data_IF_218241101261
#
_entry.id   IF_218241101261
#
_cell.length_a   1.000
_cell.length_b   1.000
_cell.length_c   1.000
_cell.angle_alpha   90.00
_cell.angle_beta   90.00
_cell.angle_gamma   90.00
#
_symmetry.space_group_name_H-M   'P 1'
#
loop_
_entity.id
_entity.type
_entity.pdbx_description
1 polymer ?
#
# COMPACT_ATOMS: atom_id res chain seq x y z
N UNK A 1 7.77 -14.46 25.87
CA UNK A 1 8.40 -14.07 25.23
C UNK A 1 8.43 -12.47 25.13
N UNK A 2 9.15 -11.98 24.62
CA UNK A 2 9.37 -10.48 24.42
C UNK A 2 9.13 -10.80 22.57
N UNK A 3 7.98 -10.07 21.97
CA UNK A 3 8.43 -10.37 20.61
C UNK A 3 8.89 -9.24 20.33
N UNK A 4 9.28 -9.37 18.99
CA UNK A 4 10.72 -8.03 18.06
C UNK A 4 9.69 -7.00 18.19
N UNK A 5 8.96 -7.10 17.41
CA UNK A 5 7.96 -5.83 17.09
C UNK A 5 6.09 -6.04 17.79
N UNK A 6 5.47 -4.89 17.92
CA UNK A 6 4.61 -4.85 18.13
C UNK A 6 3.24 -4.98 17.07
N UNK A 7 3.86 -4.58 15.93
CA UNK A 7 2.93 -4.87 15.02
C UNK A 7 4.14 -4.93 13.66
N UNK A 8 3.65 -5.98 12.80
CA UNK A 8 4.38 -6.07 11.09
C UNK A 8 3.39 -5.78 10.06
N UNK A 9 3.47 -4.94 9.83
CA UNK A 9 2.28 -4.46 8.36
C UNK A 9 3.48 -5.13 6.95
N UNK A 10 1.98 -5.12 6.16
CA UNK A 10 2.25 -6.24 5.08
C UNK A 10 1.11 -5.43 4.01
N UNK A 11 1.60 -4.90 2.59
CA UNK A 11 1.31 -4.22 1.53
C UNK A 11 2.27 -3.14 1.19
N UNK A 12 1.56 -3.02 -0.48
CA UNK A 12 2.73 -2.05 -1.08
C UNK A 12 3.11 -0.72 -0.31
N UNK A 13 4.72 -0.27 -0.65
CA UNK A 13 4.64 0.90 -1.02
C UNK A 13 5.00 1.48 -2.29
N UNK A 14 4.51 2.71 -2.42
CA UNK A 14 4.16 3.61 -3.26
C UNK A 14 4.65 4.77 -3.17
N UNK A 15 5.37 5.39 -4.46
CA UNK A 15 4.67 7.34 -4.47
C UNK A 15 3.60 7.51 -4.96
N UNK A 16 3.48 8.35 -3.79
CA UNK A 16 2.31 9.17 -4.47
C UNK A 16 2.26 10.63 -4.74
N UNK A 17 2.27 11.00 -6.02
CA UNK A 17 2.37 11.99 -6.85
C UNK A 17 1.12 13.29 -7.01
N UNK A 18 1.18 14.23 -5.99
CA UNK A 18 -0.14 14.90 -5.91
C UNK A 18 0.05 15.76 -6.60
N UNK A 19 -0.94 16.22 -8.03
CA UNK A 19 -0.99 17.40 -8.60
C UNK A 19 -2.17 17.85 -8.59
N UNK A 20 -1.62 19.29 -8.73
CA UNK A 20 -3.21 20.11 -8.51
C UNK A 20 -3.04 20.85 -9.89
N UNK A 21 -4.67 20.34 -10.14
CA UNK A 21 -5.25 21.17 -11.84
C UNK A 21 -6.02 21.88 -12.07
N UNK A 22 -5.57 22.84 -11.75
CA UNK A 22 -6.79 23.93 -11.95
C UNK A 22 -7.52 23.95 -12.88
N UNK A 23 -6.94 23.42 -14.21
CA UNK A 23 -7.66 24.01 -15.47
C UNK A 23 -8.03 22.86 -16.14
N UNK A 24 -8.21 21.51 -15.21
CA UNK A 24 -8.96 20.13 -15.54
C UNK A 24 -10.56 20.68 -15.70
N UNK A 25 -11.36 20.02 -16.27
CA UNK A 25 -13.21 19.91 -16.34
C UNK A 25 -13.49 18.41 -15.90
N UNK A 26 -15.00 18.91 -15.66
CA UNK A 26 -15.40 17.95 -15.85
C UNK A 26 -16.49 17.89 -16.21
N UNK A 27 -16.62 16.46 -17.20
CA UNK A 27 -18.05 16.08 -17.95
C UNK A 27 -18.62 14.57 -17.18
N UNK A 28 -19.98 14.64 -17.08
CA UNK A 28 -20.64 13.39 -16.80
C UNK A 28 -22.32 13.82 -16.42
N UNK A 29 -22.86 12.59 -15.99
CA UNK A 29 -24.41 13.14 -15.78
C UNK A 29 -24.34 13.11 -14.42
N UNK A 30 -24.73 14.64 -13.88
CA UNK A 30 -25.35 15.44 -12.83
C UNK A 30 -26.24 14.17 -11.81
N UNK A 31 -26.97 13.91 -12.51
CA UNK A 31 -28.09 13.35 -11.74
C UNK A 31 -28.11 11.81 -11.34
N UNK A 32 -26.76 11.06 -12.28
CA UNK A 32 -26.04 9.95 -12.41
C UNK A 32 -24.80 9.75 -11.37
N UNK A 33 -24.69 11.32 -11.20
CA UNK A 33 -23.32 11.12 -10.00
C UNK A 33 -21.84 10.48 -10.72
N UNK A 34 -21.94 10.29 -12.11
CA UNK A 34 -21.42 10.15 -12.80
C UNK A 34 -20.28 11.02 -13.73
N UNK A 35 -19.38 11.60 -13.11
CA UNK A 35 -18.46 12.21 -13.34
C UNK A 35 -17.20 11.59 -13.75
N UNK A 36 -16.73 13.06 -15.00
CA UNK A 36 -15.24 11.92 -15.18
C UNK A 36 -14.40 13.17 -15.20
N UNK A 37 -13.40 12.95 -15.04
CA UNK A 37 -12.41 14.55 -15.41
C UNK A 37 -11.22 14.36 -16.38
N UNK A 38 -11.67 15.57 -17.16
CA UNK A 38 -11.17 15.90 -18.05
C UNK A 38 -9.63 16.50 -18.34
N UNK A 39 -8.62 16.35 -19.14
CA UNK A 39 -7.55 17.69 -19.44
C UNK A 39 -7.79 17.44 -21.13
N UNK A 40 -7.03 18.56 -21.74
CA UNK A 40 -6.61 19.00 -22.73
C UNK A 40 -5.91 17.75 -23.83
N UNK A 41 -6.16 16.80 -24.07
CA UNK A 41 -6.26 15.98 -25.33
C UNK A 41 -4.85 16.66 -25.95
N UNK A 42 -3.58 15.80 -25.88
CA UNK A 42 -2.35 16.48 -27.12
C UNK A 42 -1.68 17.38 -26.88
N UNK A 43 -1.94 18.64 -25.67
CA UNK A 43 -1.49 19.52 -25.03
C UNK A 43 -0.97 19.19 -24.15
N UNK A 44 0.05 20.43 -23.41
CA UNK A 44 1.13 20.45 -21.92
C UNK A 44 -0.20 21.27 -21.26
N UNK A 45 -0.83 20.13 -20.22
CA UNK A 45 -1.84 20.39 -19.34
C UNK A 45 -1.06 21.46 -18.08
N UNK A 46 -0.83 22.62 -17.55
CA UNK A 46 -0.18 23.04 -16.28
C UNK A 46 -0.94 22.41 -15.44
N UNK A 47 -0.37 22.19 -14.14
CA UNK A 47 -0.13 21.55 -12.86
C UNK A 47 -0.05 22.84 -11.83
N UNK A 48 -0.37 23.58 -11.10
CA UNK A 48 -0.64 24.62 -9.76
C UNK A 48 0.66 24.35 -9.20
N UNK A 49 0.69 22.79 -8.65
CA UNK A 49 1.41 22.34 -8.01
C UNK A 49 1.63 20.52 -8.12
N UNK A 50 2.99 20.69 -7.65
CA UNK A 50 3.52 18.93 -7.41
C UNK A 50 3.43 18.57 -5.93
N UNK A 51 3.18 17.74 -5.56
CA UNK A 51 4.15 17.39 -4.31
C UNK A 51 4.22 15.94 -4.50
N UNK A 52 5.18 15.18 -4.21
CA UNK A 52 5.99 13.61 -3.69
C UNK A 52 5.57 13.50 -2.33
N UNK A 53 5.24 12.09 -2.09
CA UNK A 53 5.33 11.62 -0.51
C UNK A 53 5.18 10.21 -0.85
N UNK A 54 6.14 9.52 -0.22
CA UNK A 54 5.81 8.03 0.40
C UNK A 54 4.70 7.62 0.89
N UNK A 55 3.80 6.57 0.22
CA UNK A 55 2.68 6.47 0.79
C UNK A 55 2.30 4.81 0.83
N UNK A 56 1.52 4.51 1.20
CA UNK A 56 0.85 3.12 0.98
C UNK A 56 -0.10 2.53 2.11
N UNK A 57 -0.94 1.89 2.20
CA UNK A 57 -1.76 1.75 3.35
C UNK A 57 -0.92 1.16 4.91
N UNK A 58 0.00 0.05 4.02
CA UNK A 58 0.70 -0.38 5.25
C UNK A 58 1.96 0.21 5.87
N UNK A 59 2.59 1.44 5.08
CA UNK A 59 3.39 1.69 5.54
C UNK A 59 2.54 3.63 6.30
N UNK A 60 2.09 3.54 6.02
CA UNK A 60 1.45 4.65 7.02
C UNK A 60 0.43 4.21 7.87
N UNK A 61 0.11 2.71 8.39
CA UNK A 61 -0.38 1.87 9.55
C UNK A 61 1.13 1.87 10.23
N UNK A 62 2.03 1.30 9.66
CA UNK A 62 3.42 1.40 10.82
C UNK A 62 4.18 2.68 11.45
N UNK A 63 3.65 3.72 10.49
CA UNK A 63 4.21 5.04 10.80
C UNK A 63 3.13 5.26 12.04
N UNK A 64 1.68 5.23 12.08
CA UNK A 64 0.73 5.32 13.13
C UNK A 64 1.26 4.87 14.43
N UNK A 65 1.85 3.43 14.44
CA UNK A 65 1.89 3.15 14.83
C UNK A 65 3.23 3.45 15.73
N UNK A 66 4.55 3.82 15.17
CA UNK A 66 5.76 3.64 15.83
C UNK A 66 5.77 5.28 16.08
N UNK A 67 4.63 6.21 15.93
CA UNK A 67 4.40 7.62 16.19
C UNK A 67 3.70 7.46 17.62
N UNK A 68 2.99 6.60 18.02
CA UNK A 68 2.30 6.20 19.41
C UNK A 68 3.34 5.25 19.97
N UNK A 69 4.81 5.16 19.90
CA UNK A 69 5.73 5.12 20.31
C UNK A 69 5.58 3.40 20.53
N UNK A 70 5.43 2.31 19.36
CA UNK A 70 5.22 0.80 19.34
C UNK A 70 6.77 0.92 18.35
N UNK A 71 7.00 -0.59 18.67
CA UNK A 71 7.57 -1.49 17.83
C UNK A 71 6.59 -1.91 16.68
N UNK A 72 7.65 -1.12 15.08
CA UNK A 72 6.53 -1.20 14.16
C UNK A 72 7.72 -1.60 12.84
N UNK A 73 7.25 -2.79 11.78
CA UNK A 73 8.15 -3.28 11.25
C UNK A 73 7.31 -3.13 9.86
N UNK A 74 7.97 -3.05 8.71
CA UNK A 74 7.11 -3.35 6.89
C UNK A 74 7.89 -4.21 6.18
N UNK A 75 6.86 -5.16 5.87
CA UNK A 75 7.07 -6.21 4.99
C UNK A 75 6.42 -5.84 3.53
N UNK A 76 7.45 -5.74 2.64
CA UNK A 76 7.10 -4.88 1.27
C UNK A 76 8.25 -5.55 0.10
N UNK A 77 7.87 -5.97 -0.84
CA UNK A 77 8.71 -5.93 -2.06
C UNK A 77 8.69 -4.84 -3.15
N UNK A 78 9.69 -4.23 -3.77
CA UNK A 78 9.52 -3.14 -4.50
C UNK A 78 10.64 -3.22 -5.39
N UNK A 79 10.25 -2.39 -6.63
CA UNK A 79 11.14 -2.14 -7.39
C UNK A 79 12.81 -1.69 -7.36
N UNK A 80 14.03 -2.37 -7.62
CA UNK A 80 15.05 -1.62 -7.73
C UNK A 80 15.20 -0.30 -8.22
N UNK A 81 15.03 1.05 -7.69
CA UNK A 81 14.84 2.36 -8.37
C UNK A 81 14.80 2.89 -7.13
N UNK A 82 14.48 4.63 -7.81
CA UNK A 82 14.73 5.87 -7.06
C UNK A 82 14.05 5.61 -5.71
N UNK A 83 12.80 5.01 -5.96
CA UNK A 83 11.44 5.15 -5.08
C UNK A 83 11.87 4.23 -3.76
N UNK A 84 12.97 3.42 -4.20
CA UNK A 84 12.78 1.98 -2.90
C UNK A 84 13.99 2.58 -1.67
N UNK A 85 14.79 3.85 -2.40
CA UNK A 85 15.97 4.20 -1.69
C UNK A 85 15.34 5.44 -0.75
N UNK A 86 14.44 6.17 -1.65
CA UNK A 86 13.36 7.24 -0.79
C UNK A 86 12.67 6.61 0.10
N UNK A 87 12.20 4.99 -0.13
CA UNK A 87 10.75 4.53 0.94
C UNK A 87 12.03 4.36 1.97
N UNK A 88 12.60 3.61 2.02
CA UNK A 88 13.60 3.13 3.13
C UNK A 88 14.01 4.38 3.94
N UNK A 89 14.52 5.55 3.77
CA UNK A 89 15.09 6.88 4.55
C UNK A 89 14.04 7.52 4.77
N UNK A 90 12.49 7.57 4.20
CA UNK A 90 11.88 8.03 5.06
C UNK A 90 11.04 7.18 5.81
N UNK A 91 11.00 5.85 5.76
CA UNK A 91 10.43 5.18 6.67
C UNK A 91 11.63 4.88 8.05
N UNK A 92 12.67 5.09 7.95
CA UNK A 92 13.48 5.10 8.95
C UNK A 92 13.70 6.10 9.89
N UNK A 93 13.60 7.50 8.98
CA UNK A 93 13.53 8.58 10.12
C UNK A 93 12.18 8.54 10.24
N UNK A 94 10.57 7.59 10.32
CA UNK A 94 9.77 7.79 11.46
C UNK A 94 10.34 6.27 12.05
N UNK A 95 11.00 5.81 12.37
CA UNK A 95 11.35 4.81 13.38
C UNK A 95 10.88 3.75 12.82
N UNK A 96 10.43 3.38 11.67
CA UNK A 96 9.79 1.88 11.38
C UNK A 96 10.88 1.14 10.76
N UNK A 97 11.29 0.02 11.59
CA UNK A 97 11.96 -1.28 11.03
C UNK A 97 12.23 -1.37 8.61
N UNK A 98 12.74 -1.54 8.36
CA UNK A 98 12.69 -1.50 6.81
C UNK A 98 13.62 -2.84 6.66
N UNK A 99 13.96 -3.46 7.86
CA UNK A 99 14.75 -4.59 8.05
C UNK A 99 14.02 -5.93 6.58
N UNK A 100 12.71 -6.07 6.62
CA UNK A 100 11.76 -6.79 5.78
C UNK A 100 11.54 -6.18 4.07
N UNK A 101 11.80 -4.92 3.94
CA UNK A 101 12.24 -4.34 2.72
C UNK A 101 13.04 -4.74 1.91
N UNK A 102 12.27 -5.75 0.77
CA UNK A 102 13.17 -6.18 -0.28
C UNK A 102 12.91 -5.71 -1.77
N UNK A 103 13.97 -4.71 -2.53
CA UNK A 103 14.42 -4.65 -3.55
C UNK A 103 14.58 -5.86 -4.51
N UNK A 104 13.23 -5.73 -6.05
CA UNK A 104 13.35 -6.76 -7.02
C UNK A 104 13.54 -6.05 -8.33
N UNK A 105 15.28 -7.10 -8.96
CA UNK A 105 15.55 -6.39 -9.98
C UNK A 105 14.96 -6.85 -10.67
N UNK A 106 14.63 -5.60 -11.83
CA UNK A 106 13.78 -6.00 -13.28
C UNK A 106 12.26 -5.77 -13.15
N UNK A 107 12.06 -5.12 -12.32
CA UNK A 107 10.71 -4.10 -11.76
C UNK A 107 10.39 -2.86 -11.59
N UNK A 108 9.68 -2.41 -11.64
CA UNK A 108 9.76 -0.21 -11.32
C UNK A 108 8.94 -0.85 -10.02
N UNK A 109 8.65 -0.31 -8.94
CA UNK A 109 8.36 0.39 -7.89
C UNK A 109 6.86 0.95 -7.82
N UNK A 110 5.94 0.36 -7.25
CA UNK A 110 4.19 0.92 -7.45
C UNK A 110 4.18 2.90 -7.03
N UNK A 111 3.56 2.93 -8.05
CA UNK A 111 3.44 4.42 -8.28
C UNK A 111 1.73 4.87 -8.62
N UNK A 112 1.28 6.13 -7.66
CA UNK A 112 0.19 6.54 -8.08
C UNK A 112 0.29 8.18 -8.19
N UNK A 113 -0.89 8.52 -9.61
CA UNK A 113 -0.66 9.60 -10.28
C UNK A 113 -2.14 10.81 -9.22
N UNK A 114 -2.15 11.27 -8.60
CA UNK A 114 -3.65 11.58 -7.73
C UNK A 114 -3.69 13.30 -8.22
N UNK A 115 -4.78 13.22 -9.28
CA UNK A 115 -5.01 14.27 -9.76
C UNK A 115 -5.86 15.14 -8.89
N UNK A 116 -5.43 16.22 -8.15
CA UNK A 116 -6.64 17.08 -7.38
C UNK A 116 -7.10 18.02 -8.25
N UNK A 117 -8.78 18.31 -7.90
CA UNK A 117 -9.52 18.83 -8.46
C UNK A 117 -10.89 19.72 -8.20
N UNK A 118 -11.20 20.51 -7.53
CA UNK A 118 -12.22 21.37 -6.91
C UNK A 118 -12.45 20.50 -5.42
N UNK A 119 -11.40 20.09 -4.71
CA UNK A 119 -11.66 19.59 -3.41
C UNK A 119 -11.41 17.84 -3.30
N UNK A 120 -11.84 17.35 -5.00
CA UNK A 120 -11.40 15.79 -5.09
C UNK A 120 -10.72 15.03 -5.69
N UNK A 121 -10.05 14.10 -5.27
CA UNK A 121 -9.09 13.72 -6.04
C UNK A 121 -9.14 12.43 -6.79
N UNK A 122 -8.53 12.32 -8.25
CA UNK A 122 -8.45 11.16 -8.83
C UNK A 122 -7.51 10.64 -8.97
N UNK A 123 -7.52 9.08 -8.86
CA UNK A 123 -6.22 8.34 -9.02
C UNK A 123 -5.91 7.02 -9.98
N UNK A 124 -4.85 7.76 -10.48
CA UNK A 124 -4.06 6.77 -11.88
C UNK A 124 -3.37 5.96 -11.05
N UNK A 125 -3.24 4.45 -10.44
CA UNK A 125 -2.30 3.76 -10.21
C UNK A 125 -1.84 2.59 -10.72
N UNK A 126 -0.34 2.82 -10.59
CA UNK A 126 0.04 1.60 -11.14
C UNK A 126 1.00 0.64 -9.95
N UNK A 127 0.76 -0.79 -9.75
CA UNK A 127 1.25 -1.54 -8.88
C UNK A 127 2.74 -2.14 -9.54
N UNK A 128 3.52 -2.73 -8.81
CA UNK A 128 4.40 -3.04 -9.36
C UNK A 128 4.25 -4.48 -9.40
N UNK A 129 5.04 -4.72 -10.86
CA UNK A 129 4.30 -6.23 -11.61
C UNK A 129 6.14 -6.83 -10.98
N UNK A 130 5.48 -7.96 -10.21
CA UNK A 130 6.29 -8.94 -9.78
C UNK A 130 5.37 -10.19 -8.79
N UNK A 131 5.62 -11.32 -8.41
CA UNK A 131 5.05 -12.50 -8.08
C UNK A 131 5.34 -12.06 -6.32
N UNK A 132 5.03 -11.82 -5.30
CA UNK A 132 5.31 -11.84 -3.92
C UNK A 132 5.79 -12.44 -3.33
N UNK A 133 7.04 -12.48 -3.03
CA UNK A 133 7.61 -13.79 -2.16
C UNK A 133 8.12 -13.74 -0.56
N UNK A 134 7.27 -13.55 -0.34
CA UNK A 134 7.77 -13.39 1.37
C UNK A 134 8.91 -14.20 2.16
N UNK A 135 9.69 -13.55 3.06
CA UNK A 135 9.90 -14.74 3.95
C UNK A 135 9.25 -15.90 4.30
N UNK A 136 9.91 -17.14 4.50
CA UNK A 136 8.96 -18.40 5.01
C UNK A 136 9.20 -18.36 6.92
N UNK A 137 9.98 -17.21 7.24
CA UNK A 137 9.60 -16.90 8.66
C UNK A 137 9.00 -15.47 8.98
N UNK A 138 7.95 -15.48 8.96
CA UNK A 138 8.00 -13.86 9.08
C UNK A 138 8.09 -13.46 11.29
N UNK A 139 8.53 -11.90 10.85
CA UNK A 139 9.06 -11.24 12.13
C UNK A 139 8.28 -11.75 13.53
N UNK A 140 8.33 -12.38 14.60
CA UNK A 140 8.38 -12.13 15.50
C UNK A 140 7.05 -11.14 16.34
N UNK A 141 5.57 -11.56 16.40
CA UNK A 141 4.81 -9.83 16.10
C UNK A 141 4.26 -10.30 16.97
N UNK A 142 3.21 -9.35 17.90
CA UNK A 142 1.70 -9.55 18.48
C UNK A 142 0.55 -9.24 17.32
N UNK A 143 0.35 -8.39 16.41
CA UNK A 143 0.10 -8.08 15.20
C UNK A 143 0.65 -8.30 13.98
N UNK A 144 -0.32 -8.70 12.78
CA UNK A 144 0.09 -8.34 11.29
C UNK A 144 -0.88 -7.40 10.98
N UNK A 145 -0.88 -6.45 10.23
CA UNK A 145 -1.29 -6.07 9.35
C UNK A 145 -1.28 -6.01 7.66
N UNK A 146 -2.78 -6.73 6.98
CA UNK A 146 -2.39 -7.00 6.13
C UNK A 146 -3.32 -5.70 4.94
N UNK A 147 -2.73 -5.17 4.20
CA UNK A 147 -3.06 -4.02 2.81
C UNK A 147 -3.09 -4.14 1.84
N UNK A 148 -3.38 -3.51 1.20
CA UNK A 148 -3.38 -3.38 -0.21
C UNK A 148 -2.13 -4.28 -0.74
N UNK A 149 -1.96 -5.07 -2.31
CA UNK A 149 -1.18 -5.59 -2.67
C UNK A 149 -1.82 -5.92 -3.83
N UNK A 150 -0.65 -5.54 -4.47
CA UNK A 150 -1.04 -5.82 -6.47
C UNK A 150 -1.61 -7.32 -6.30
N UNK A 151 -1.47 -7.77 -7.80
CA UNK A 151 -2.16 -9.06 -8.16
C UNK A 151 -0.88 -10.25 -8.00
N UNK A 152 -1.06 -11.60 -7.24
CA UNK A 152 -0.26 -12.61 -6.95
C UNK A 152 -0.23 -12.48 -5.40
N UNK A 153 -1.14 -11.48 -4.76
CA UNK A 153 -1.44 -11.52 -3.58
C UNK A 153 -1.33 -12.68 -2.50
N UNK A 154 -2.23 -13.76 -3.24
CA UNK A 154 -2.75 -14.93 -2.75
C UNK A 154 -1.69 -15.86 -2.06
N UNK A 155 -0.39 -16.26 -2.56
CA UNK A 155 0.54 -16.75 -1.60
C UNK A 155 0.95 -15.93 -0.32
N UNK A 156 0.81 -14.68 -0.06
CA UNK A 156 0.62 -13.90 0.96
C UNK A 156 -0.31 -14.42 1.62
N UNK A 157 -1.13 -14.16 1.34
CA UNK A 157 -2.84 -14.20 2.40
C UNK A 157 -3.29 -16.34 3.19
N UNK A 158 -2.19 -17.19 2.13
CA UNK A 158 -2.35 -18.46 2.11
C UNK A 158 -0.99 -18.47 3.71
N UNK A 159 0.02 -17.76 3.47
CA UNK A 159 1.39 -17.51 4.42
C UNK A 159 0.67 -16.84 5.54
N UNK A 160 0.48 -15.72 5.26
CA UNK A 160 -0.74 -15.30 6.66
C UNK A 160 -1.68 -16.22 7.53
N UNK A 161 -2.39 -16.69 6.66
CA UNK A 161 -3.02 -18.07 7.58
C UNK A 161 -2.55 -18.79 8.51
N UNK A 162 -1.31 -19.63 7.64
CA UNK A 162 -0.48 -20.84 8.23
C UNK A 162 0.06 -20.12 9.02
N UNK A 163 1.01 -19.04 9.35
CA UNK A 163 1.55 -18.49 10.34
C UNK A 163 0.76 -17.91 11.87
N UNK A 164 -0.06 -17.29 11.17
CA UNK A 164 -1.14 -16.45 12.55
C UNK A 164 -1.35 -17.47 13.47
N UNK A 165 -2.07 -18.60 12.29
CA UNK A 165 -2.58 -19.61 13.31
C UNK A 165 -1.67 -20.25 14.34
N UNK A 166 -0.54 -20.90 14.35
CA UNK A 166 0.36 -21.31 14.75
C UNK A 166 0.85 -20.45 16.34
N UNK A 167 0.82 -19.57 16.31
CA UNK A 167 1.71 -18.36 17.13
C UNK A 167 0.42 -17.35 17.98
N UNK A 168 -0.99 -17.47 17.79
CA UNK A 168 -1.58 -16.93 18.16
C UNK A 168 -1.45 -14.69 18.10
N UNK A 169 -1.00 -15.07 16.73
CA UNK A 169 -0.74 -13.59 15.97
C UNK A 169 -1.85 -13.27 15.77
N UNK A 170 -3.04 -12.03 16.44
CA UNK A 170 -3.74 -10.93 15.75
C UNK A 170 -3.79 -10.21 13.79
N UNK A 171 -4.71 -10.64 13.68
CA UNK A 171 -4.59 -9.96 12.26
C UNK A 171 -5.85 -8.84 12.39
N UNK A 172 -5.03 -7.69 11.89
CA UNK A 172 -5.87 -6.30 10.99
C UNK A 172 -5.24 -6.67 9.26
N UNK A 173 -6.76 -6.19 8.67
CA UNK A 173 -6.91 -6.66 7.09
C UNK A 173 -7.42 -5.24 6.87
N UNK A 174 -6.75 -4.55 6.24
CA UNK A 174 -7.69 -3.33 4.52
C UNK A 174 -7.36 -3.78 3.57
N UNK A 175 -8.22 -4.86 2.61
CA UNK A 175 -7.84 -5.27 1.50
C UNK A 175 -8.54 -3.87 0.51
N UNK A 176 -6.88 -3.77 -0.82
CA UNK A 176 -7.06 -2.73 -1.73
C UNK A 176 -8.31 -3.54 -2.65
N UNK A 177 -8.41 -2.23 -4.08
CA UNK A 177 -9.49 -2.54 -5.00
C UNK A 177 -8.74 -4.03 -5.28
N UNK A 178 -7.76 -4.19 -6.19
CA UNK A 178 -7.42 -5.39 -6.69
C UNK A 178 -8.10 -6.75 -5.76
N UNK A 179 -8.09 -6.95 -4.59
CA UNK A 179 -8.44 -8.17 -2.86
C UNK A 179 -9.91 -7.98 -3.60
N UNK A 180 -10.50 -6.93 -3.75
CA UNK A 180 -12.03 -6.55 -3.72
C UNK A 180 -12.51 -6.53 -5.22
N UNK A 181 -12.18 -6.78 -6.15
CA UNK A 181 -12.74 -6.86 -7.31
C UNK A 181 -12.52 -8.52 -7.94
N UNK A 182 -11.13 -9.28 -7.00
CA UNK A 182 -10.80 -10.36 -8.27
C UNK A 182 -12.17 -11.20 -7.00
N UNK A 183 -12.08 -11.08 -5.64
CA UNK A 183 -12.81 -11.78 -4.52
C UNK A 183 -12.39 -12.98 -4.66
N UNK A 184 -11.25 -13.46 -4.82
CA UNK A 184 -10.55 -14.69 -4.67
C UNK A 184 -10.79 -15.27 -3.52
N UNK A 185 -10.99 -16.92 -2.96
CA UNK A 185 -10.96 -17.61 -2.05
C UNK A 185 -10.37 -17.03 -0.78
N UNK A 186 -8.92 -16.87 -1.13
CA UNK A 186 -8.09 -16.63 -0.21
C UNK A 186 -8.27 -15.20 0.39
N UNK A 187 -8.82 -13.97 0.03
CA UNK A 187 -9.73 -13.54 0.73
C UNK A 187 -10.64 -13.62 1.87
N UNK A 188 -11.48 -14.10 1.61
CA UNK A 188 -12.14 -14.82 2.28
C UNK A 188 -11.99 -15.58 3.51
N UNK A 189 -11.19 -16.58 3.25
CA UNK A 189 -10.36 -17.17 4.32
C UNK A 189 -9.61 -16.44 5.32
N UNK A 190 -9.07 -15.65 4.82
CA UNK A 190 -8.49 -14.76 5.34
C UNK A 190 -9.29 -13.46 6.83
N UNK A 191 -10.00 -13.25 5.68
CA UNK A 191 -11.35 -12.48 6.32
C UNK A 191 -11.98 -13.31 7.66
N UNK A 192 -12.31 -14.88 7.43
CA UNK A 192 -12.72 -15.61 8.38
C UNK A 192 -11.78 -15.26 10.62
N UNK A 193 -10.15 -15.06 9.83
CA UNK A 193 -9.56 -14.94 10.82
C UNK A 193 -9.01 -13.37 11.23
N UNK A 194 -9.55 -12.72 10.32
CA UNK A 194 -8.99 -11.25 10.67
C UNK A 194 -9.52 -10.81 12.28
N UNK A 195 -9.21 -9.88 13.17
CA UNK A 195 -9.34 -9.74 14.31
C UNK A 195 -10.22 -8.18 14.04
N UNK A 196 -9.32 -7.60 13.42
CA UNK A 196 -9.97 -5.55 12.70
C UNK A 196 -10.01 -5.60 11.50
N UNK A 197 -10.90 -5.54 10.89
CA UNK A 197 -11.38 -5.18 9.30
C UNK A 197 -11.33 -3.28 9.42
#
# INVERSE_FOLDING_TARGET
MNNKFDIVTIGDIKLDTFINMPNASLTGDVEAGDFKLCVDYGKKNQAKSVELQIAGSAPNVAIGVAKMKKSAAILSEMGQDFIYNAALEYLEKHKVSTEYVKAIKGTGSSFAAILNYKGESTQIVAHSDHEYNLPKKHPDTKWVHVSELGKGYQNIFKNMLSCCAKNGVKISLNPGAVQIQERKKELFDLLKKTTVL
#
